data_IF_604727700621
#
_entry.id   IF_604727700621
#
_cell.length_a   1.000
_cell.length_b   1.000
_cell.length_c   1.000
_cell.angle_alpha   90.00
_cell.angle_beta   90.00
_cell.angle_gamma   90.00
#
_symmetry.space_group_name_H-M   'P 1'
#
loop_
_entity.id
_entity.type
_entity.pdbx_description
1 polymer ?
#
# COMPACT_ATOMS: atom_id res chain seq x y z
N UNK A 1 7.88 -14.54 -0.44
CA UNK A 1 7.40 -13.36 0.22
C UNK A 1 6.02 -12.72 -1.22
N UNK A 2 5.62 -11.56 -0.22
CA UNK A 2 5.09 -10.75 -1.29
C UNK A 2 5.36 -10.57 -2.75
N UNK A 3 4.60 -10.66 -3.94
CA UNK A 3 4.96 -10.39 -4.99
C UNK A 3 5.06 -8.78 -5.40
N UNK A 4 5.80 -8.35 -6.67
CA UNK A 4 6.21 -7.31 -7.21
C UNK A 4 4.70 -6.71 -7.54
N UNK A 5 3.86 -7.00 -7.76
CA UNK A 5 2.30 -6.18 -8.44
C UNK A 5 1.52 -5.95 -6.62
N UNK A 6 0.89 -7.09 -6.21
CA UNK A 6 0.93 -6.92 -4.65
C UNK A 6 1.51 -5.55 -4.10
N UNK A 7 2.98 -6.08 -3.99
CA UNK A 7 4.18 -4.40 -3.47
C UNK A 7 3.52 -3.15 -3.79
N UNK A 8 3.27 -3.67 -5.34
CA UNK A 8 2.90 -1.90 -6.13
C UNK A 8 1.52 -1.69 -5.84
N UNK A 9 0.26 -2.71 -5.58
CA UNK A 9 -1.09 -2.14 -5.33
C UNK A 9 -0.97 -1.70 -4.04
N UNK A 10 0.03 -2.06 -2.92
CA UNK A 10 -0.26 -1.59 -1.46
C UNK A 10 0.38 0.16 -1.52
N UNK A 11 1.39 -0.18 -2.51
CA UNK A 11 1.78 1.66 -2.05
C UNK A 11 0.76 2.26 -2.80
N UNK A 12 0.40 1.72 -3.73
CA UNK A 12 -0.46 2.82 -4.80
C UNK A 12 -2.06 2.65 -3.65
N UNK A 13 -2.31 1.63 -2.48
CA UNK A 13 -3.57 1.78 -1.56
C UNK A 13 -3.40 2.86 -0.31
N UNK A 14 -1.78 3.15 0.13
CA UNK A 14 -1.62 3.78 1.30
C UNK A 14 -1.49 5.43 0.79
N UNK A 15 -1.35 5.46 -0.62
CA UNK A 15 -1.06 6.43 -1.09
C UNK A 15 -2.65 7.41 -1.35
N UNK A 16 -3.58 6.24 -2.23
CA UNK A 16 -4.90 6.83 -2.54
C UNK A 16 -5.38 7.06 -1.41
N UNK A 17 -5.23 7.19 0.12
CA UNK A 17 -6.45 7.48 1.14
C UNK A 17 -6.00 9.40 1.23
N UNK A 18 -5.09 10.06 0.66
CA UNK A 18 -4.41 11.06 0.33
C UNK A 18 -5.27 11.47 -1.10
N UNK A 19 -5.75 10.81 -1.73
CA UNK A 19 -6.28 11.29 -3.15
C UNK A 19 -5.39 10.92 -4.34
N UNK A 20 -3.94 10.13 -3.84
CA UNK A 20 -3.49 9.58 -5.10
C UNK A 20 -3.61 8.90 -5.28
N UNK A 21 -4.22 8.29 -6.41
CA UNK A 21 -4.06 6.94 -7.06
C UNK A 21 -3.75 6.94 -8.79
N UNK A 22 -2.45 5.85 -9.17
CA UNK A 22 -2.11 6.08 -10.24
C UNK A 22 -1.75 4.76 -10.74
N UNK A 23 -1.56 4.59 -12.07
CA UNK A 23 -1.49 2.92 -12.50
C UNK A 23 0.29 2.30 -12.19
N UNK A 24 -0.15 1.28 -12.45
CA UNK A 24 0.91 0.59 -12.07
C UNK A 24 2.59 0.58 -11.92
N UNK A 25 2.80 1.41 -13.25
CA UNK A 25 3.80 1.64 -14.28
C UNK A 25 4.72 2.28 -13.71
N UNK A 26 4.65 2.90 -13.08
CA UNK A 26 6.31 4.07 -12.11
C UNK A 26 6.82 3.82 -10.63
N UNK A 27 6.08 3.15 -10.35
CA UNK A 27 6.88 2.53 -8.74
C UNK A 27 7.70 1.65 -8.62
N UNK A 28 8.69 2.06 -7.96
CA UNK A 28 9.85 1.41 -7.35
C UNK A 28 10.09 0.97 -6.30
N UNK A 29 10.74 -0.54 -5.79
CA UNK A 29 10.20 -1.13 -4.67
C UNK A 29 11.80 -2.09 -4.63
N UNK A 30 12.74 -1.61 -3.73
CA UNK A 30 14.25 -2.53 -3.04
C UNK A 30 14.33 -2.85 -1.55
N UNK A 31 13.58 -3.25 -1.04
CA UNK A 31 13.75 -3.82 0.16
C UNK A 31 14.83 -4.67 1.17
N UNK A 32 15.85 -4.28 0.98
CA UNK A 32 16.78 -5.51 1.01
C UNK A 32 17.62 -5.29 2.61
N UNK A 33 17.54 -4.51 3.52
CA UNK A 33 18.04 -4.03 4.60
C UNK A 33 19.19 -3.57 4.41
N UNK A 34 20.05 -2.86 3.25
CA UNK A 34 21.37 -3.12 2.73
C UNK A 34 21.24 -1.62 2.19
N UNK A 35 22.14 -1.23 1.51
CA UNK A 35 22.96 0.27 1.34
C UNK A 35 21.82 0.12 -0.06
N UNK A 36 20.95 0.93 -0.91
CA UNK A 36 20.10 1.12 -1.84
C UNK A 36 18.78 0.69 -1.88
N UNK A 37 18.36 0.42 -0.21
CA UNK A 37 16.49 0.92 -0.05
C UNK A 37 16.11 1.67 -0.71
N UNK A 38 14.84 1.66 -1.16
CA UNK A 38 14.13 1.77 -2.04
C UNK A 38 12.74 1.81 -2.36
N UNK A 39 12.02 2.74 -1.62
CA UNK A 39 10.21 2.74 -2.18
C UNK A 39 10.44 4.47 -2.85
N UNK A 40 9.82 4.37 -3.65
CA UNK A 40 9.77 5.29 -4.68
C UNK A 40 8.82 5.29 -6.21
N UNK A 41 8.26 6.36 -6.26
CA UNK A 41 7.09 6.50 -7.78
C UNK A 41 7.45 7.98 -8.15
N UNK A 42 6.76 7.73 -9.50
CA UNK A 42 6.54 8.97 -10.29
C UNK A 42 5.42 8.86 -10.62
N UNK A 43 4.34 9.58 -11.03
CA UNK A 43 3.07 9.76 -11.49
C UNK A 43 2.88 11.43 -12.10
N UNK A 44 1.90 11.64 -13.21
CA UNK A 44 1.28 12.13 -13.60
C UNK A 44 -0.38 12.50 -13.13
N UNK A 45 -1.13 13.30 -12.54
CA UNK A 45 -2.17 13.28 -12.07
C UNK A 45 -3.09 14.88 -12.68
N UNK A 46 -4.39 14.48 -13.08
CA UNK A 46 -4.76 16.32 -12.93
C UNK A 46 -5.15 16.69 -11.33
N UNK A 47 -4.89 17.89 -11.91
CA UNK A 47 -5.06 19.08 -10.58
C UNK A 47 -6.34 18.15 -9.97
N UNK A 48 -7.67 18.31 -10.65
CA UNK A 48 -8.78 17.71 -9.55
C UNK A 48 -8.48 16.54 -9.26
N UNK A 49 -7.57 15.77 -9.55
CA UNK A 49 -7.98 14.24 -8.53
C UNK A 49 -7.33 14.81 -7.23
N UNK A 50 -6.56 15.86 -6.95
CA UNK A 50 -5.97 15.98 -5.61
C UNK A 50 -7.45 16.73 -4.74
N UNK A 51 -8.82 16.52 -5.01
CA UNK A 51 -9.79 16.76 -4.66
C UNK A 51 -10.05 16.08 -3.11
N UNK A 52 -9.65 14.85 -3.14
CA UNK A 52 -9.86 14.24 -1.60
C UNK A 52 -8.73 14.67 -0.65
N UNK A 53 -7.38 15.16 -1.08
CA UNK A 53 -6.64 16.20 -0.31
C UNK A 53 -6.91 17.20 -0.04
N UNK A 54 -7.80 17.88 -0.46
CA UNK A 54 -8.60 19.25 -0.20
C UNK A 54 -9.35 18.98 1.27
N UNK A 55 -9.79 17.90 0.91
CA UNK A 55 -10.52 17.38 2.67
C UNK A 55 -9.52 17.37 3.65
N UNK A 56 -8.98 16.85 3.78
CA UNK A 56 -7.88 16.46 4.79
C UNK A 56 -7.03 17.87 4.95
N UNK A 57 -6.71 18.16 4.03
CA UNK A 57 -5.81 19.35 4.35
C UNK A 57 -6.51 20.75 5.05
N UNK A 58 -8.13 21.15 4.47
CA UNK A 58 -9.22 21.84 4.96
C UNK A 58 -9.06 21.11 6.98
N UNK A 59 -9.39 20.00 7.26
CA UNK A 59 -9.75 19.31 8.19
C UNK A 59 -8.45 19.74 9.14
N UNK A 60 -7.19 19.25 8.58
CA UNK A 60 -5.99 19.85 9.58
C UNK A 60 -5.77 21.33 10.08
N UNK A 61 -6.21 22.27 9.28
CA UNK A 61 -6.07 23.58 9.09
C UNK A 61 -7.22 24.25 10.12
N UNK A 62 -8.55 23.49 10.40
CA UNK A 62 -9.34 23.67 10.83
C UNK A 62 -8.97 23.34 12.54
N UNK A 63 -8.00 22.33 12.59
CA UNK A 63 -7.98 21.82 14.02
C UNK A 63 -6.27 22.83 14.40
N UNK A 64 -6.12 23.35 13.27
CA UNK A 64 -4.66 24.06 13.98
C UNK A 64 -4.96 25.72 14.21
N UNK A 65 -5.60 26.10 13.56
CA UNK A 65 -6.23 27.60 13.04
C UNK A 65 -7.21 28.02 14.12
N UNK A 66 -7.13 29.28 14.85
CA UNK A 66 -8.09 29.56 15.82
C UNK A 66 -8.95 30.48 14.27
N UNK A 67 -10.12 30.76 14.69
CA UNK A 67 -11.32 31.69 14.10
C UNK A 67 -10.76 33.04 12.89
N UNK A 68 -11.29 32.51 11.74
CA UNK A 68 -11.71 33.04 10.56
C UNK A 68 -11.98 32.82 9.19
N UNK A 69 -11.46 31.47 8.79
CA UNK A 69 -12.10 31.23 7.39
C UNK A 69 -12.91 29.95 8.00
N UNK A 70 -13.86 30.14 7.14
CA UNK A 70 -15.13 29.15 7.20
C UNK A 70 -14.22 28.03 6.21
N UNK A 71 -14.13 26.61 6.64
CA UNK A 71 -13.32 25.38 6.35
C UNK A 71 -14.14 25.04 4.78
N UNK A 72 -15.42 24.93 4.86
CA UNK A 72 -16.36 24.93 3.59
C UNK A 72 -15.82 25.83 2.53
N UNK A 73 -16.25 27.04 3.05
CA UNK A 73 -15.48 28.01 2.03
C UNK A 73 -14.21 28.19 1.33
N UNK A 74 -13.12 27.71 2.07
CA UNK A 74 -12.04 27.34 1.59
C UNK A 74 -11.96 25.80 0.74
N UNK A 75 -12.51 24.76 1.31
CA UNK A 75 -12.60 23.55 0.92
C UNK A 75 -13.56 23.96 -1.22
N UNK A 76 -14.17 24.45 -0.82
CA UNK A 76 -14.92 25.28 -1.96
C UNK A 76 -14.03 25.91 -3.18
N UNK A 77 -13.22 26.36 -2.67
CA UNK A 77 -12.23 27.77 -3.20
C UNK A 77 -11.33 26.97 -3.61
N UNK A 78 -10.20 25.75 -2.74
CA UNK A 78 -9.60 25.02 -3.30
C UNK A 78 -10.29 24.08 -4.76
N UNK A 79 -10.75 23.41 -4.31
CA UNK A 79 -12.07 22.01 -5.67
C UNK A 79 -12.15 23.20 -6.65
N UNK A 80 -12.43 24.54 -6.73
CA UNK A 80 -12.84 24.89 -7.76
C UNK A 80 -11.57 25.78 -8.59
N UNK A 81 -10.58 25.91 -7.67
CA UNK A 81 -9.20 26.53 -8.19
C UNK A 81 -8.25 24.95 -8.89
N UNK A 82 -8.55 23.71 -8.35
CA UNK A 82 -8.06 22.43 -9.01
C UNK A 82 -8.53 22.63 -10.76
N UNK A 83 -9.76 23.40 -10.53
CA UNK A 83 -10.90 23.07 -12.25
C UNK A 83 -9.81 24.34 -12.75
N UNK A 84 -9.61 25.42 -12.34
CA UNK A 84 -9.23 26.31 -12.73
C UNK A 84 -7.87 25.69 -13.95
N UNK A 85 -7.07 25.25 -12.78
CA UNK A 85 -5.54 25.30 -12.47
C UNK A 85 -5.97 24.33 -13.89
N UNK A 86 -6.13 22.96 -14.35
CA UNK A 86 -6.65 22.42 -15.28
C UNK A 86 -6.92 22.82 -16.81
N UNK A 87 -7.82 23.80 -16.64
CA UNK A 87 -8.40 24.27 -17.59
C UNK A 87 -7.34 25.47 -17.88
N UNK A 88 -6.47 25.97 -17.13
CA UNK A 88 -5.39 27.34 -17.65
C UNK A 88 -4.04 26.47 -18.36
N UNK A 89 -3.70 25.39 -17.33
CA UNK A 89 -2.43 25.02 -17.50
C UNK A 89 -1.92 24.30 -18.91
N UNK A 90 -3.39 23.15 -19.06
CA UNK A 90 -3.69 22.26 -20.08
C UNK A 90 -3.23 21.04 -19.89
N UNK A 91 -2.35 20.68 -18.64
CA UNK A 91 -0.89 20.03 -18.25
C UNK A 91 -1.29 19.35 -16.89
N UNK A 92 -0.69 17.86 -16.63
CA UNK A 92 -1.07 17.53 -15.87
C UNK A 92 0.43 17.91 -14.23
N UNK A 93 -0.01 17.40 -13.32
CA UNK A 93 1.03 17.34 -12.16
C UNK A 93 1.70 16.46 -12.19
N UNK A 94 3.03 16.63 -12.81
CA UNK A 94 4.03 15.27 -12.02
C UNK A 94 4.49 15.69 -10.46
N UNK A 95 4.22 14.13 -10.59
CA UNK A 95 4.92 14.03 -8.99
C UNK A 95 5.79 13.00 -8.60
N UNK A 96 6.93 12.94 -8.16
CA UNK A 96 8.08 12.04 -8.03
C UNK A 96 7.73 12.11 -6.12
N UNK A 97 7.93 11.05 -5.71
CA UNK A 97 8.09 11.12 -4.41
C UNK A 97 9.35 9.78 -4.18
N UNK A 98 10.31 9.97 -2.88
CA UNK A 98 10.79 8.75 -2.32
C UNK A 98 10.83 8.52 -0.79
N UNK A 99 10.81 7.53 -0.12
CA UNK A 99 10.79 7.50 1.45
C UNK A 99 11.58 8.14 2.15
N UNK A 100 12.93 7.98 1.79
CA UNK A 100 13.51 9.37 2.27
C UNK A 100 14.13 10.75 1.88
N UNK A 101 13.48 11.32 1.28
CA UNK A 101 13.21 12.69 0.72
C UNK A 101 11.71 12.68 0.52
N UNK A 102 11.57 14.54 0.41
CA UNK A 102 10.81 15.64 0.35
C UNK A 102 9.97 15.13 -1.11
N UNK A 103 8.86 14.49 -1.41
CA UNK A 103 8.05 14.41 -2.40
C UNK A 103 7.91 16.17 -3.41
N UNK A 104 8.05 15.43 -4.76
CA UNK A 104 8.49 16.81 -5.55
C UNK A 104 7.09 16.97 -6.22
N UNK A 105 6.42 17.99 -6.68
CA UNK A 105 5.92 18.56 -7.62
C UNK A 105 6.03 19.44 -8.70
N UNK A 106 5.76 19.10 -9.77
CA UNK A 106 6.42 19.99 -11.06
C UNK A 106 5.10 20.35 -11.50
N UNK A 107 5.03 21.72 -11.89
CA UNK A 107 3.71 22.15 -12.39
C UNK A 107 3.96 23.56 -12.45
N UNK A 108 2.78 24.03 -13.29
CA UNK A 108 2.89 25.60 -14.08
C UNK A 108 2.25 26.71 -12.95
N UNK A 109 2.91 28.02 -13.31
CA UNK A 109 2.32 29.11 -12.26
C UNK A 109 1.44 29.89 -12.66
N UNK A 110 0.32 28.70 -12.77
CA UNK A 110 -1.13 29.14 -13.50
C UNK A 110 -1.94 30.45 -13.11
N UNK A 111 -1.23 30.97 -11.25
CA UNK A 111 -1.64 32.32 -10.97
C UNK A 111 -0.65 33.54 -11.93
N UNK A 112 0.46 33.27 -11.98
CA UNK A 112 0.98 34.29 -13.08
C UNK A 112 0.14 34.54 -14.42
N UNK A 113 0.24 33.02 -15.00
CA UNK A 113 -0.61 33.33 -16.29
C UNK A 113 -1.68 33.36 -16.50
N UNK A 114 -2.79 33.66 -15.66
CA UNK A 114 -3.81 34.10 -15.44
C UNK A 114 -3.87 35.81 -15.33
N UNK A 115 -2.75 35.88 -14.23
CA UNK A 115 -2.00 37.54 -14.36
C UNK A 115 -2.21 38.60 -15.60
N UNK A 116 -0.89 37.42 -16.24
CA UNK A 116 -0.36 37.94 -17.07
C UNK A 116 -0.78 38.55 -18.71
N UNK A 117 -2.07 36.95 -18.71
CA UNK A 117 -3.07 37.10 -20.30
C UNK A 117 -4.51 37.61 -19.84
N UNK A 118 -4.80 37.88 -18.54
CA UNK A 118 -5.64 39.15 -18.20
C UNK A 118 -5.05 40.41 -17.73
N UNK A 119 -3.70 41.15 -18.08
CA UNK A 119 -3.30 42.05 -18.31
C UNK A 119 -4.13 43.25 -19.57
N UNK A 120 -4.42 44.14 -19.07
CA UNK A 120 -4.77 44.81 -20.35
C UNK A 120 -3.41 45.60 -20.94
N UNK A 121 -3.05 45.55 -22.13
CA UNK A 121 -2.11 45.66 -22.96
C UNK A 121 -1.94 47.41 -23.05
N UNK A 122 -3.40 47.65 -23.01
CA UNK A 122 -3.61 49.23 -23.75
C UNK A 122 -3.32 50.30 -22.45
N UNK A 123 -3.50 49.70 -21.26
CA UNK A 123 -3.12 50.71 -20.31
C UNK A 123 -2.43 50.86 -18.78
N UNK A 124 -1.51 51.14 -18.57
CA UNK A 124 -0.36 50.79 -17.32
C UNK A 124 -0.96 50.68 -16.19
N UNK A 125 -1.25 49.20 -15.80
CA UNK A 125 -2.05 48.74 -14.95
C UNK A 125 -3.28 48.09 -15.18
N UNK A 126 -3.53 48.48 -16.08
CA UNK A 126 -5.53 47.83 -16.75
C UNK A 126 -5.43 46.55 -16.88
N UNK A 127 -6.29 45.85 -16.27
CA UNK A 127 -7.00 44.22 -16.54
C UNK A 127 -7.96 44.76 -17.29
N UNK A 128 -8.01 43.08 -18.24
CA UNK A 128 -9.52 42.92 -18.63
C UNK A 128 -10.23 41.93 -18.13
N UNK A 129 -11.23 42.47 -17.34
CA UNK A 129 -12.06 41.84 -17.12
C UNK A 129 -12.72 40.55 -17.77
N UNK A 130 -13.09 40.63 -18.58
CA UNK A 130 -13.80 39.63 -19.24
C UNK A 130 -12.89 38.11 -19.77
N UNK A 131 -11.34 38.27 -19.77
CA UNK A 131 -10.29 37.77 -19.97
C UNK A 131 -10.18 37.04 -18.61
N UNK A 132 -10.26 37.50 -17.71
CA UNK A 132 -10.15 37.15 -16.09
C UNK A 132 -11.00 36.30 -16.22
N UNK A 133 -12.34 36.75 -16.12
CA UNK A 133 -13.89 35.81 -16.06
C UNK A 133 -13.14 34.96 -16.89
N UNK A 134 -13.00 35.00 -17.81
CA UNK A 134 -12.71 33.45 -19.00
C UNK A 134 -11.91 32.73 -18.54
N UNK A 135 -10.95 32.94 -18.12
CA UNK A 135 -9.83 32.02 -17.19
C UNK A 135 -10.17 31.52 -16.17
N UNK A 136 -10.74 32.57 -15.84
CA UNK A 136 -11.12 31.79 -14.26
C UNK A 136 -12.68 31.05 -14.02
N UNK A 137 -13.42 30.69 -14.62
CA UNK A 137 -14.94 30.62 -14.91
C UNK A 137 -14.86 28.96 -14.99
N UNK A 138 -15.65 28.54 -13.71
CA UNK A 138 -15.87 27.12 -13.58
C UNK A 138 -17.52 27.26 -13.02
N UNK A 139 -18.31 26.64 -14.58
CA UNK A 139 -19.66 26.34 -14.16
C UNK A 139 -20.24 27.48 -14.07
N UNK A 140 -19.87 28.60 -14.38
CA UNK A 140 -20.12 29.94 -14.97
C UNK A 140 -20.02 31.34 -13.14
N UNK A 141 -19.07 30.35 -12.38
CA UNK A 141 -18.59 31.19 -11.55
C UNK A 141 -17.15 31.90 -11.34
N UNK A 142 -17.26 32.50 -11.10
CA UNK A 142 -15.86 32.95 -10.53
C UNK A 142 -16.01 33.35 -9.19
N UNK A 143 -14.59 32.40 -8.27
CA UNK A 143 -14.44 31.97 -6.78
C UNK A 143 -14.05 33.31 -5.97
N UNK A 144 -12.46 33.73 -6.99
CA UNK A 144 -11.78 34.11 -6.38
C UNK A 144 -11.60 35.56 -6.98
N UNK A 145 -11.38 36.95 -6.50
CA UNK A 145 -11.08 37.57 -7.41
C UNK A 145 -10.13 37.87 -7.71
N UNK A 146 -9.54 38.89 -8.92
CA UNK A 146 -8.19 38.83 -9.31
C UNK A 146 -7.05 39.44 -8.48
N UNK A 147 -7.68 40.39 -7.66
CA UNK A 147 -7.08 41.30 -6.31
C UNK A 147 -6.19 39.80 -5.37
N UNK A 148 -7.26 38.96 -5.04
CA UNK A 148 -6.86 38.30 -3.65
C UNK A 148 -6.07 36.58 -4.81
N UNK A 149 -6.05 36.97 -5.98
CA UNK A 149 -5.36 35.50 -6.62
C UNK A 149 -4.05 34.98 -6.49
N UNK A 150 -3.23 36.01 -6.37
CA UNK A 150 -1.73 35.89 -5.87
C UNK A 150 -1.60 35.59 -4.59
N UNK A 151 -2.78 35.93 -3.19
CA UNK A 151 -2.37 35.75 -1.86
C UNK A 151 -3.21 34.12 -1.89
N UNK A 152 -4.54 33.90 -2.90
CA UNK A 152 -4.48 32.62 -2.30
C UNK A 152 -3.78 31.46 -2.77
N UNK A 153 -3.02 31.40 -4.29
CA UNK A 153 -2.06 30.56 -4.77
C UNK A 153 -0.84 30.53 -3.65
N UNK A 154 -0.47 31.97 -3.34
CA UNK A 154 0.58 31.91 -2.60
C UNK A 154 0.58 31.05 -0.92
N UNK A 155 -0.63 31.26 -0.69
CA UNK A 155 -0.89 30.98 0.76
C UNK A 155 -1.64 29.58 0.66
N UNK A 156 -2.83 29.18 0.15
CA UNK A 156 -3.75 27.97 -0.06
C UNK A 156 -3.43 27.27 -0.77
N UNK A 157 -3.20 27.33 -2.31
CA UNK A 157 -2.71 26.25 -2.95
C UNK A 157 -1.26 25.67 -2.89
N UNK A 158 -0.75 26.63 -2.81
CA UNK A 158 1.05 26.27 -2.29
C UNK A 158 0.67 25.32 -1.02
N UNK A 159 -0.16 25.63 -0.06
CA UNK A 159 -0.07 25.54 1.57
C UNK A 159 -1.06 23.81 0.99
N UNK A 160 -1.71 23.52 -0.39
CA UNK A 160 -2.14 22.30 -0.19
C UNK A 160 -0.86 21.38 -0.95
N UNK A 161 -0.56 22.15 -1.83
CA UNK A 161 0.78 21.02 -2.15
C UNK A 161 1.78 20.82 -1.61
N UNK A 162 2.12 21.75 -0.40
CA UNK A 162 3.12 21.45 0.59
C UNK A 162 2.36 20.22 1.85
N UNK A 163 1.41 20.05 2.17
CA UNK A 163 0.54 19.26 2.63
C UNK A 163 0.67 17.87 1.92
N UNK A 164 0.47 17.91 0.67
CA UNK A 164 -0.02 17.10 -0.15
C UNK A 164 1.66 16.20 -0.40
N UNK A 165 2.65 16.78 -0.42
CA UNK A 165 4.33 16.21 -0.48
C UNK A 165 4.34 15.46 0.77
N UNK A 166 3.93 16.38 2.03
CA UNK A 166 5.01 15.57 3.19
C UNK A 166 3.58 14.27 3.39
N UNK A 167 2.29 14.58 2.91
CA UNK A 167 1.82 13.59 3.52
C UNK A 167 2.19 12.30 2.35
N UNK A 168 2.65 12.14 0.97
CA UNK A 168 3.28 11.25 0.25
C UNK A 168 4.37 10.82 0.79
N UNK A 169 5.54 11.88 1.58
CA UNK A 169 6.56 11.12 1.84
C UNK A 169 6.28 10.96 3.06
N UNK A 170 5.69 10.69 4.14
CA UNK A 170 5.32 9.81 5.60
C UNK A 170 4.60 8.83 4.45
N UNK A 171 3.75 8.72 3.78
CA UNK A 171 3.10 7.24 3.30
C UNK A 171 3.95 6.61 2.54
N UNK A 172 4.87 6.69 2.03
CA UNK A 172 6.23 6.32 1.68
C UNK A 172 6.97 5.49 2.54
N UNK A 173 7.48 6.17 3.73
CA UNK A 173 8.14 6.17 4.77
C UNK A 173 7.12 4.76 5.42
N UNK A 174 6.34 5.02 5.96
CA UNK A 174 4.94 3.74 6.29
C UNK A 174 5.46 2.73 5.18
N UNK A 175 5.16 2.60 4.67
CA UNK A 175 5.20 1.48 3.26
C UNK A 175 6.78 0.58 3.28
N UNK A 176 7.87 1.83 3.10
CA UNK A 176 9.15 1.19 3.20
C UNK A 176 9.19 0.11 4.82
N UNK A 177 8.87 1.43 5.99
CA UNK A 177 8.48 0.51 6.79
C UNK A 177 7.80 -0.98 7.23
N UNK A 178 6.71 -0.80 6.53
CA UNK A 178 6.06 -2.18 6.67
C UNK A 178 6.66 -3.36 5.91
N UNK A 179 7.26 -3.12 4.64
CA UNK A 179 8.04 -4.15 4.01
C UNK A 179 9.13 -4.52 4.39
N UNK A 180 9.84 -3.72 5.31
CA UNK A 180 11.25 -4.14 5.68
C UNK A 180 10.60 -4.78 7.35
N UNK A 181 9.66 -4.40 7.96
CA UNK A 181 8.99 -5.39 9.32
C UNK A 181 8.56 -6.98 8.31
N UNK A 182 7.81 -6.87 7.37
CA UNK A 182 7.32 -8.06 6.97
C UNK A 182 8.89 -9.03 6.23
N UNK A 183 9.38 -8.00 5.74
CA UNK A 183 10.98 -8.95 5.60
C UNK A 183 12.04 -9.69 7.06
N UNK A 184 11.72 -8.92 7.99
CA UNK A 184 12.19 -9.02 9.19
C UNK A 184 11.10 -10.18 9.99
N UNK A 185 10.11 -10.29 9.76
CA UNK A 185 9.19 -11.40 10.12
C UNK A 185 9.62 -12.89 9.51
N UNK A 186 9.65 -12.66 8.38
CA UNK A 186 9.97 -13.86 7.37
C UNK A 186 10.96 -14.79 8.07
N UNK A 187 12.24 -13.62 8.47
CA UNK A 187 13.56 -13.94 8.87
C UNK A 187 13.60 -14.49 10.29
N UNK A 188 12.79 -14.32 10.75
CA UNK A 188 12.79 -14.60 12.28
C UNK A 188 11.91 -15.64 12.52
N UNK A 189 10.91 -16.23 11.42
CA UNK A 189 10.09 -17.38 11.21
C UNK A 189 11.04 -18.51 10.87
N UNK A 190 11.51 -17.53 9.40
CA UNK A 190 12.53 -19.06 8.67
C UNK A 190 13.70 -19.59 10.33
N UNK A 191 14.00 -18.57 11.23
CA UNK A 191 14.86 -19.60 12.28
C UNK A 191 14.17 -20.38 12.79
N UNK A 192 12.43 -20.47 12.89
CA UNK A 192 11.65 -21.52 13.64
C UNK A 192 12.40 -23.07 13.18
N UNK A 193 12.45 -24.11 14.49
CA UNK A 193 12.87 -25.17 14.40
C UNK A 193 12.27 -25.74 15.36
N UNK A 194 11.62 -26.90 15.41
CA UNK A 194 10.70 -27.30 16.33
C UNK A 194 11.17 -29.21 16.31
N UNK A 195 11.55 -29.93 17.56
CA UNK A 195 11.52 -31.68 17.52
C UNK A 195 11.25 -32.03 18.31
N UNK A 196 10.86 -33.11 18.57
CA UNK A 196 9.99 -34.03 19.24
C UNK A 196 10.26 -35.74 19.05
N UNK A 197 10.50 -36.06 20.12
CA UNK A 197 10.74 -37.76 19.65
C UNK A 197 9.00 -38.42 19.95
N UNK A 198 8.78 -39.38 19.27
CA UNK A 198 7.41 -39.97 19.07
C UNK A 198 7.99 -40.98 19.71
N UNK A 199 8.78 -41.99 19.65
CA UNK A 199 8.88 -43.20 19.43
C UNK A 199 10.53 -43.34 19.64
N UNK A 200 10.81 -44.47 20.51
CA UNK A 200 12.57 -44.72 20.63
C UNK A 200 12.99 -44.43 19.26
N UNK A 201 12.50 -45.10 18.11
CA UNK A 201 13.16 -44.90 16.70
C UNK A 201 12.93 -43.83 15.73
N UNK A 202 11.94 -42.95 16.24
CA UNK A 202 11.23 -41.89 15.36
C UNK A 202 11.00 -40.36 15.80
N UNK A 203 10.95 -39.25 15.14
CA UNK A 203 11.06 -37.82 15.69
C UNK A 203 10.36 -37.78 14.89
N UNK A 204 9.74 -36.50 15.26
CA UNK A 204 9.36 -35.48 14.52
C UNK A 204 9.87 -34.34 14.62
N UNK A 205 10.35 -33.25 13.60
CA UNK A 205 10.96 -32.16 13.05
C UNK A 205 10.40 -31.12 12.41
N UNK A 206 9.40 -29.97 12.67
CA UNK A 206 9.17 -29.25 11.84
C UNK A 206 10.23 -27.72 11.86
N UNK A 207 9.83 -27.24 10.90
CA UNK A 207 10.78 -26.13 10.50
C UNK A 207 9.78 -25.44 9.30
N UNK A 208 10.19 -23.95 9.37
CA UNK A 208 9.52 -22.95 8.70
C UNK A 208 10.49 -22.30 7.66
N UNK A 209 9.95 -22.18 6.19
CA UNK A 209 11.11 -21.39 5.60
C UNK A 209 10.01 -20.46 4.69
N UNK A 210 10.76 -19.49 3.95
CA UNK A 210 10.37 -18.21 3.36
C UNK A 210 9.40 -19.34 2.18
N UNK A 211 8.50 -18.84 1.78
CA UNK A 211 7.65 -19.26 0.50
C UNK A 211 7.99 -18.44 -0.81
N UNK A 212 8.32 -19.26 -1.44
CA UNK A 212 8.66 -18.78 -2.92
C UNK A 212 7.90 -19.12 -3.59
N UNK A 213 6.10 -18.80 -3.59
CA UNK A 213 5.20 -19.09 -4.11
C UNK A 213 4.74 -17.92 -4.89
N UNK A 214 4.75 -17.96 -5.99
CA UNK A 214 4.15 -17.09 -7.39
C UNK A 214 2.71 -16.70 -7.17
N UNK A 215 1.89 -16.91 -5.88
CA UNK A 215 0.20 -17.11 -5.89
C UNK A 215 0.33 -15.51 -5.33
N UNK A 216 -0.41 -15.08 -6.21
CA UNK A 216 -0.82 -13.16 -6.07
C UNK A 216 -1.52 -13.24 -5.10
N UNK A 217 -1.85 -12.43 -4.32
CA UNK A 217 -2.58 -11.85 -3.44
C UNK A 217 -4.12 -11.02 -3.86
N UNK A 218 -4.08 -10.97 -5.25
CA UNK A 218 -5.25 -10.31 -5.99
C UNK A 218 -6.58 -10.79 -5.46
N UNK A 219 -6.99 -12.46 -5.64
CA UNK A 219 -8.12 -12.59 -4.95
C UNK A 219 -7.98 -12.41 -3.80
N UNK A 220 -7.53 -11.83 -2.54
CA UNK A 220 -7.59 -11.82 -1.56
C UNK A 220 -8.31 -10.13 -1.48
N UNK A 221 -7.65 -9.38 -2.17
CA UNK A 221 -7.95 -7.74 -1.99
C UNK A 221 -8.69 -6.90 -3.78
N UNK A 222 -9.10 -8.03 -4.44
CA UNK A 222 -10.14 -7.34 -5.49
C UNK A 222 -11.42 -7.70 -5.56
N UNK A 223 -12.01 -6.56 -5.75
CA UNK A 223 -13.16 -6.60 -5.65
C UNK A 223 -14.25 -6.26 -7.07
N UNK A 224 -14.99 -7.61 -7.24
CA UNK A 224 -16.21 -7.39 -8.25
C UNK A 224 -17.17 -6.53 -8.32
N UNK A 225 -16.70 -5.27 -8.90
CA UNK A 225 -17.68 -4.19 -9.26
C UNK A 225 -18.52 -4.12 -10.16
N UNK A 226 -19.92 -3.95 -10.40
CA UNK A 226 -20.92 -4.06 -11.67
C UNK A 226 -21.00 -2.39 -11.86
N UNK A 227 -19.98 -2.07 -13.35
CA UNK A 227 -20.38 -0.41 -14.00
C UNK A 227 -21.69 -0.59 -14.51
N UNK A 228 -22.18 0.91 -14.45
CA UNK A 228 -23.64 1.33 -14.89
C UNK A 228 -24.24 0.36 -16.15
N UNK A 229 -23.25 0.34 -17.06
CA UNK A 229 -23.14 -0.71 -18.15
C UNK A 229 -23.54 -2.27 -18.09
N UNK A 230 -23.23 -2.67 -16.68
CA UNK A 230 -23.40 -4.16 -16.88
C UNK A 230 -22.11 -4.87 -16.79
N UNK A 231 -21.35 -4.16 -17.13
CA UNK A 231 -19.68 -5.13 -17.38
C UNK A 231 -19.26 -5.05 -15.27
N UNK A 232 -18.69 -6.41 -15.40
CA UNK A 232 -17.93 -6.67 -13.80
C UNK A 232 -16.31 -6.24 -14.30
N UNK A 233 -15.99 -5.45 -13.28
CA UNK A 233 -14.65 -4.92 -13.31
C UNK A 233 -14.22 -5.38 -11.95
N UNK A 234 -12.99 -6.01 -11.91
CA UNK A 234 -12.03 -5.74 -10.39
C UNK A 234 -12.03 -4.46 -10.40
N UNK A 235 -12.07 -4.06 -8.89
CA UNK A 235 -11.20 -3.14 -8.34
C UNK A 235 -10.48 -3.49 -6.63
N UNK A 236 -9.10 -2.88 -6.95
CA UNK A 236 -8.76 -3.05 -5.19
C UNK A 236 -9.14 -2.58 -4.48
N UNK A 237 -9.44 -3.41 -3.37
CA UNK A 237 -10.24 -3.18 -2.07
C UNK A 237 -8.73 -2.44 -1.19
N UNK A 238 -8.93 -1.17 -1.15
CA UNK A 238 -7.17 -0.70 -0.05
C UNK A 238 -6.97 -0.74 1.18
N UNK A 239 -8.63 -0.89 1.98
CA UNK A 239 -8.19 -1.31 3.37
C UNK A 239 -8.06 -2.79 3.10
N UNK A 240 -8.89 -4.05 2.44
CA UNK A 240 -7.91 -5.24 3.08
C UNK A 240 -6.79 -5.44 2.29
N UNK A 241 -6.06 -4.44 1.08
CA UNK A 241 -4.77 -4.91 1.06
C UNK A 241 -3.53 -4.83 1.97
N UNK A 242 -4.01 -2.78 2.84
CA UNK A 242 -3.36 -2.38 4.03
C UNK A 242 -3.75 -3.57 5.19
N UNK A 243 -4.70 -3.98 5.32
CA UNK A 243 -4.66 -4.87 6.46
C UNK A 243 -4.01 -5.92 6.13
N UNK A 244 -4.10 -6.45 5.49
CA UNK A 244 -2.46 -7.85 4.94
C UNK A 244 -1.73 -7.79 5.32
N UNK A 245 -0.92 -6.30 4.58
CA UNK A 245 0.67 -5.85 5.05
C UNK A 245 0.92 -6.26 6.13
N UNK A 246 -0.22 -4.68 6.80
CA UNK A 246 -0.19 -4.86 8.36
C UNK A 246 0.45 -5.59 9.53
N UNK A 247 -0.60 -7.21 8.64
CA UNK A 247 -0.84 -8.15 9.71
C UNK A 247 0.75 -9.03 9.43
N UNK A 248 0.89 -8.84 8.61
CA UNK A 248 2.63 -9.77 8.02
C UNK A 248 3.32 -9.01 8.97
N UNK A 249 3.71 -7.65 8.63
CA UNK A 249 4.71 -6.56 9.25
C UNK A 249 4.24 -6.65 10.98
N UNK A 250 3.04 -6.46 11.25
CA UNK A 250 2.90 -7.21 12.93
C UNK A 250 3.03 -8.78 13.18
N UNK A 251 3.62 -9.33 12.50
CA UNK A 251 3.64 -11.22 12.93
C UNK A 251 2.47 -11.58 13.30
N UNK A 252 1.27 -11.36 12.73
CA UNK A 252 0.04 -11.63 13.29
C UNK A 252 -0.47 -12.95 12.79
N UNK A 253 0.12 -12.85 11.33
CA UNK A 253 -1.02 -13.29 10.52
C UNK A 253 -0.14 -13.94 9.43
N UNK A 254 0.91 -14.60 9.53
CA UNK A 254 2.24 -14.59 8.15
C UNK A 254 2.25 -15.58 7.55
N UNK A 255 2.20 -15.88 6.15
CA UNK A 255 2.44 -17.14 5.69
C UNK A 255 3.98 -17.43 5.24
N UNK A 256 4.25 -19.01 5.66
CA UNK A 256 5.56 -19.64 5.61
C UNK A 256 4.93 -20.79 5.04
N UNK A 257 5.82 -21.11 4.62
CA UNK A 257 5.78 -23.42 3.91
C UNK A 257 6.86 -23.74 5.81
N UNK A 258 5.86 -25.09 5.95
CA UNK A 258 6.04 -25.68 7.08
C UNK A 258 6.78 -26.93 6.09
N UNK A 259 7.94 -26.96 6.76
CA UNK A 259 8.63 -28.58 6.46
C UNK A 259 8.79 -29.54 7.31
N UNK A 260 7.70 -30.31 7.13
CA UNK A 260 7.32 -31.70 8.35
C UNK A 260 8.37 -32.75 8.24
N UNK A 261 9.10 -33.45 8.80
CA UNK A 261 10.05 -34.27 8.74
C UNK A 261 9.40 -35.22 10.15
N UNK A 262 9.91 -36.45 9.59
CA UNK A 262 9.30 -37.53 10.31
C UNK A 262 10.82 -38.37 10.18
N UNK A 263 12.07 -38.39 11.19
CA UNK A 263 13.12 -38.98 10.65
C UNK A 263 13.23 -40.34 11.91
N UNK A 264 14.14 -40.99 11.52
CA UNK A 264 14.66 -42.36 12.41
C UNK A 264 15.53 -42.32 13.35
N UNK A 265 16.45 -43.43 13.54
CA UNK A 265 16.70 -43.38 14.85
C UNK A 265 18.15 -42.97 14.66
N UNK A 266 18.40 -42.81 12.70
CA UNK A 266 19.98 -42.48 12.75
C UNK A 266 19.76 -40.91 11.73
N UNK A 267 18.11 -40.55 12.39
CA UNK A 267 18.38 -39.12 11.54
C UNK A 267 17.96 -39.25 9.61
N UNK A 268 17.68 -40.29 9.39
CA UNK A 268 17.24 -40.41 7.84
C UNK A 268 15.74 -40.35 7.89
N UNK A 269 15.49 -39.40 6.65
CA UNK A 269 13.70 -38.53 6.18
C UNK A 269 13.29 -40.31 5.83
N UNK A 270 12.35 -40.50 6.89
CA UNK A 270 10.88 -41.29 6.52
C UNK A 270 10.18 -41.37 5.79
N UNK A 271 9.57 -39.58 6.38
CA UNK A 271 8.20 -39.49 5.76
C UNK A 271 8.40 -38.06 5.71
N UNK A 272 7.94 -36.93 4.92
CA UNK A 272 8.23 -35.55 5.03
C UNK A 272 7.31 -35.34 4.23
N UNK A 273 6.74 -33.70 4.35
CA UNK A 273 5.94 -33.21 3.52
C UNK A 273 6.28 -31.53 3.56
N UNK A 274 5.71 -30.94 2.90
CA UNK A 274 5.93 -28.87 3.04
C UNK A 274 4.09 -28.83 2.16
N UNK A 275 4.08 -27.83 2.91
CA UNK A 275 2.77 -27.29 2.89
C UNK A 275 2.55 -25.89 3.38
N UNK A 276 2.05 -25.27 2.79
CA UNK A 276 1.76 -23.37 2.91
C UNK A 276 0.92 -23.23 4.43
N UNK A 277 1.51 -22.38 5.24
CA UNK A 277 0.56 -22.45 6.52
C UNK A 277 0.56 -21.24 6.80
N UNK A 278 0.25 -20.70 7.81
CA UNK A 278 -0.11 -18.98 8.35
C UNK A 278 0.59 -19.41 9.73
N UNK A 279 1.57 -18.38 9.87
CA UNK A 279 2.02 -18.32 11.42
C UNK A 279 1.83 -17.27 12.38
N UNK A 280 1.63 -17.25 13.32
CA UNK A 280 1.70 -15.69 14.53
C UNK A 280 2.70 -16.04 15.57
N UNK A 281 3.65 -14.92 16.01
CA UNK A 281 4.18 -14.37 17.09
C UNK A 281 3.33 -14.32 18.16
N UNK A 282 3.68 -14.97 19.19
CA UNK A 282 2.48 -15.07 20.58
C UNK A 282 4.23 -14.62 21.48
N UNK A 283 3.24 -13.68 22.22
CA UNK A 283 4.13 -12.99 23.66
C UNK A 283 5.13 -14.02 24.30
N UNK A 284 6.21 -13.48 24.02
CA UNK A 284 7.73 -13.91 24.59
C UNK A 284 8.47 -14.39 23.31
N UNK A 285 8.23 -14.27 22.19
CA UNK A 285 8.84 -15.06 20.91
C UNK A 285 8.18 -16.42 20.34
N UNK A 286 7.19 -16.99 20.76
CA UNK A 286 7.18 -17.76 20.59
C UNK A 286 6.01 -17.97 19.37
N UNK A 287 6.53 -19.05 18.60
CA UNK A 287 5.58 -19.14 16.98
C UNK A 287 4.55 -20.42 17.36
N UNK A 288 3.09 -19.67 16.62
CA UNK A 288 2.16 -20.81 16.28
C UNK A 288 2.43 -20.59 15.09
N UNK A 289 1.88 -21.79 14.48
CA UNK A 289 1.37 -22.56 13.26
C UNK A 289 -0.12 -22.94 13.51
N UNK A 290 -1.19 -21.75 12.65
CA UNK A 290 -2.42 -22.11 12.77
C UNK A 290 -2.51 -23.46 13.12
N UNK A 291 -2.00 -23.90 11.19
CA UNK A 291 -2.67 -25.47 10.93
C UNK A 291 -2.28 -27.02 11.34
N UNK A 292 -0.95 -26.51 12.47
CA UNK A 292 -0.32 -27.41 12.93
C UNK A 292 -0.83 -28.80 13.12
N UNK A 293 -2.44 -29.40 13.92
CA UNK A 293 -2.82 -30.01 13.80
C UNK A 293 -3.35 -30.99 12.96
N UNK A 294 -3.10 -30.42 11.28
CA UNK A 294 -3.48 -30.73 10.26
C UNK A 294 -2.46 -31.17 9.54
N UNK A 295 -1.15 -30.39 9.34
CA UNK A 295 0.10 -30.71 9.01
C UNK A 295 0.55 -32.26 9.49
N UNK A 296 0.33 -32.38 11.32
CA UNK A 296 0.66 -33.30 11.58
C UNK A 296 -0.18 -34.63 11.56
N UNK A 297 -1.29 -34.27 11.14
CA UNK A 297 -2.44 -35.62 10.79
C UNK A 297 -2.10 -36.04 9.72
N UNK A 298 -1.57 -35.47 8.72
CA UNK A 298 -1.14 -35.48 7.01
C UNK A 298 -0.01 -36.41 6.97
N UNK A 299 1.14 -36.01 7.56
CA UNK A 299 2.16 -36.55 7.49
C UNK A 299 2.43 -37.99 8.19
N UNK A 300 1.55 -37.82 9.14
CA UNK A 300 1.63 -39.31 9.85
C UNK A 300 0.11 -39.87 9.33
N UNK A 301 -0.69 -39.67 8.76
CA UNK A 301 -1.64 -40.37 7.38
C UNK A 301 -0.66 -40.91 6.25
N UNK A 302 -0.14 -40.09 6.04
CA UNK A 302 0.97 -41.06 4.51
C UNK A 302 1.85 -41.79 5.18
N UNK A 303 2.49 -41.21 6.42
CA UNK A 303 3.58 -42.52 6.86
C UNK A 303 2.82 -43.74 7.10
N UNK A 304 1.36 -44.26 8.07
CA UNK A 304 0.73 -45.08 8.08
C UNK A 304 0.83 -46.11 6.93
N UNK A 305 0.16 -44.86 5.80
CA UNK A 305 0.35 -45.71 4.41
C UNK A 305 1.60 -46.59 4.11
N UNK A 306 2.58 -46.31 4.00
CA UNK A 306 3.92 -46.53 3.70
C UNK A 306 4.61 -47.58 4.75
N UNK A 307 3.78 -47.93 5.94
CA UNK A 307 4.27 -48.92 6.70
C UNK A 307 2.96 -49.90 6.18
N UNK A 308 3.49 -51.36 5.06
CA UNK A 308 2.69 -52.67 5.13
C UNK A 308 2.12 -53.08 6.59
N UNK A 309 0.71 -53.43 6.24
CA UNK A 309 0.11 -53.75 7.21
C UNK A 309 1.06 -55.29 7.38
N UNK A 310 2.32 -55.06 7.98
CA UNK A 310 3.05 -56.41 8.44
C UNK A 310 2.20 -57.63 9.43
N UNK A 311 1.91 -58.82 8.53
CA UNK A 311 1.18 -59.95 9.16
C UNK A 311 1.31 -59.74 10.61
N UNK A 312 0.49 -59.92 11.33
CA UNK A 312 0.61 -60.48 12.67
C UNK A 312 0.22 -62.07 12.42
N UNK A 313 1.32 -62.42 11.90
CA UNK A 313 1.14 -63.62 11.90
C UNK A 313 1.28 -64.57 13.42
N UNK A 314 -0.07 -64.94 14.28
CA UNK A 314 -0.40 -65.65 15.77
C UNK A 314 0.35 -66.51 15.35
N UNK A 315 1.70 -66.86 15.42
CA UNK A 315 2.02 -68.36 16.04
C UNK A 315 1.39 -68.69 17.30
N UNK A 316 0.01 -69.55 16.85
CA UNK A 316 -0.32 -70.59 17.84
C UNK A 316 0.88 -71.33 18.19
N UNK A 317 1.31 -71.34 19.38
CA UNK A 317 1.68 -72.40 19.56
C UNK A 317 1.12 -73.83 20.03
N UNK A 318 1.40 -74.82 19.38
CA UNK A 318 0.85 -76.40 19.98
C UNK A 318 1.16 -76.67 21.17
#
# INVERSE_FOLDING_TARGET
>A
MTNYTDNQNYVRAVLADIGIDFDETEIHINVSHCQGDEVSFSCSISASELRQSVDHYAETLNATQLDGLDANTLKKRLVYFLEVFDQVSGQYLDISGKHYATSRFEYDDVCCDILSLSADSTQPGGYDREEYKKLMEVDGQVLIARFALEQFWNTHFIGLINYVSDEITSGLHDAYRTFSDISMAAYTFSEYSYSRRITDELSLHISLQEDDFDDQLTDCYMDETTLPSGKVVLRRNNESIIDIYESYAAKSYFHMVAHVRVLDQDGEVVNELYQGVNVSELTGGRVKIHDRQDLIYEVFSTLRKLIPATEVKVSVAA
#
